data_IF_628779134582
#
_entry.id   IF_628779134582
#
_cell.length_a   1.000
_cell.length_b   1.000
_cell.length_c   1.000
_cell.angle_alpha   90.00
_cell.angle_beta   90.00
_cell.angle_gamma   90.00
#
_symmetry.space_group_name_H-M   'P 1'
#
loop_
_entity.id
_entity.type
_entity.pdbx_description
1 polymer ?
#
# COMPACT_ATOMS: atom_id res chain seq x y z
N UNK A 1 9.89 30.50 3.89
CA UNK A 1 9.24 29.11 3.90
C UNK A 1 9.44 28.62 2.90
N UNK A 2 11.03 27.94 2.25
CA UNK A 2 10.90 27.22 1.15
C UNK A 2 10.73 25.85 1.52
N UNK A 3 9.74 25.37 1.54
CA UNK A 3 10.04 23.72 0.78
C UNK A 3 10.56 23.35 -0.34
N UNK A 4 11.81 23.07 -0.35
CA UNK A 4 12.49 22.30 -1.31
C UNK A 4 11.58 21.16 -2.01
N UNK A 5 11.11 21.45 -2.50
CA UNK A 5 10.57 19.98 -3.78
C UNK A 5 11.98 19.03 -3.90
N UNK A 6 11.49 18.52 -3.45
CA UNK A 6 12.92 17.35 -3.69
C UNK A 6 12.66 16.73 -5.19
N UNK A 7 13.10 16.83 -5.60
CA UNK A 7 13.49 17.07 -7.64
C UNK A 7 13.89 15.67 -6.91
N UNK A 8 13.09 14.48 -7.29
CA UNK A 8 13.79 13.24 -7.57
C UNK A 8 13.88 12.60 -8.75
N UNK A 9 14.98 12.89 -9.36
CA UNK A 9 15.98 12.33 -9.85
C UNK A 9 15.67 10.34 -9.41
N UNK A 10 14.44 10.58 -10.17
CA UNK A 10 14.59 8.84 -9.77
C UNK A 10 15.88 8.08 -11.12
N UNK A 11 16.81 7.96 -11.05
CA UNK A 11 17.74 6.66 -11.49
C UNK A 11 16.71 5.31 -11.46
N UNK A 12 15.19 5.41 -12.18
CA UNK A 12 14.86 4.46 -12.11
C UNK A 12 15.30 3.14 -13.33
N UNK A 13 15.46 2.30 -13.24
CA UNK A 13 15.90 0.88 -13.88
C UNK A 13 14.43 0.85 -13.60
N UNK A 14 13.57 0.73 -15.19
CA UNK A 14 12.06 0.12 -15.31
C UNK A 14 12.29 -1.02 -16.02
N UNK A 15 12.00 -2.33 -15.50
CA UNK A 15 11.74 -3.32 -16.60
C UNK A 15 10.01 -3.28 -16.23
N UNK A 16 9.52 -3.27 -17.61
CA UNK A 16 8.15 -3.73 -18.42
C UNK A 16 8.34 -5.51 -18.65
N UNK A 17 7.29 -5.98 -18.18
CA UNK A 17 7.14 -7.26 -18.87
C UNK A 17 5.54 -7.78 -18.93
N UNK A 18 5.26 -8.33 -20.06
CA UNK A 18 3.65 -8.27 -19.96
C UNK A 18 3.64 -9.96 -19.44
N UNK A 19 2.82 -10.34 -18.76
CA UNK A 19 1.70 -11.12 -18.29
C UNK A 19 0.24 -11.57 -18.77
N UNK A 20 0.10 -12.82 -19.15
CA UNK A 20 -0.99 -13.23 -19.69
C UNK A 20 -1.62 -13.93 -17.98
N UNK A 21 -2.57 -13.81 -18.21
CA UNK A 21 -3.67 -14.60 -17.15
C UNK A 21 -4.89 -14.84 -17.82
N UNK A 22 -5.16 -16.26 -17.39
CA UNK A 22 -6.44 -16.28 -18.11
C UNK A 22 -7.70 -16.16 -16.77
N UNK A 23 -8.68 -15.67 -17.12
CA UNK A 23 -9.89 -15.53 -15.91
C UNK A 23 -11.31 -16.41 -16.73
N UNK A 24 -11.84 -17.20 -15.58
CA UNK A 24 -12.81 -17.43 -16.24
C UNK A 24 -14.01 -17.26 -16.14
N UNK A 25 -15.19 -16.66 -17.08
CA UNK A 25 -16.23 -15.94 -16.98
C UNK A 25 -17.37 -16.50 -17.68
N UNK A 26 -18.60 -16.56 -17.11
CA UNK A 26 -19.39 -17.73 -18.07
C UNK A 26 -19.24 -18.77 -19.05
N UNK A 27 -18.68 -19.19 -18.20
CA UNK A 27 -18.10 -20.73 -18.89
C UNK A 27 -17.12 -20.89 -20.16
N UNK A 28 -16.25 -19.75 -20.32
CA UNK A 28 -15.20 -19.57 -21.07
C UNK A 28 -13.97 -19.19 -20.40
N UNK A 29 -13.07 -19.62 -21.26
CA UNK A 29 -11.74 -19.05 -20.31
C UNK A 29 -11.73 -17.61 -21.18
N UNK A 30 -11.75 -16.02 -20.67
CA UNK A 30 -10.99 -14.97 -21.60
C UNK A 30 -8.89 -14.87 -21.11
N UNK A 31 -8.45 -14.82 -21.81
CA UNK A 31 -7.16 -14.29 -21.49
C UNK A 31 -6.98 -13.21 -22.00
N UNK A 32 -6.55 -12.57 -20.60
CA UNK A 32 -6.15 -10.81 -20.41
C UNK A 32 -4.93 -10.89 -21.04
N UNK A 33 -4.29 -9.40 -20.99
CA UNK A 33 -2.90 -8.63 -20.50
C UNK A 33 -2.73 -8.15 -19.63
N UNK A 34 -1.50 -8.23 -19.11
CA UNK A 34 -1.64 -7.01 -18.10
C UNK A 34 0.15 -6.72 -18.28
N UNK A 35 0.09 -5.21 -18.65
CA UNK A 35 1.42 -4.92 -18.55
C UNK A 35 2.03 -4.62 -16.85
N UNK A 36 2.96 -5.03 -16.63
CA UNK A 36 3.63 -5.17 -15.61
C UNK A 36 5.02 -3.86 -15.24
N UNK A 37 5.10 -3.04 -14.68
CA UNK A 37 6.12 -2.10 -14.51
C UNK A 37 6.95 -2.22 -13.31
N UNK A 38 8.11 -2.88 -13.10
CA UNK A 38 8.43 -3.17 -12.03
C UNK A 38 9.93 -2.18 -11.94
N UNK A 39 9.97 -1.58 -10.52
CA UNK A 39 10.63 0.25 -10.35
C UNK A 39 11.59 -0.41 -9.11
N UNK A 40 12.84 -0.10 -9.53
CA UNK A 40 13.48 -0.12 -7.66
C UNK A 40 13.70 1.39 -7.36
N UNK A 41 14.01 1.88 -5.98
CA UNK A 41 14.08 2.68 -5.54
C UNK A 41 15.25 2.26 -3.94
N UNK A 42 16.07 3.12 -3.99
CA UNK A 42 17.06 3.23 -2.84
C UNK A 42 16.16 3.73 -1.38
N UNK A 43 15.80 5.28 -1.56
CA UNK A 43 14.87 5.66 -0.89
C UNK A 43 13.72 5.12 -0.23
N UNK A 44 13.23 3.94 -1.20
CA UNK A 44 12.06 3.28 -0.57
C UNK A 44 12.96 2.33 0.51
N UNK A 45 13.94 1.18 -0.37
CA UNK A 45 14.59 0.25 0.52
C UNK A 45 15.10 0.10 1.72
N UNK A 46 15.37 2.06 2.15
CA UNK A 46 15.46 2.46 3.20
C UNK A 46 14.33 2.57 3.94
N UNK A 47 13.36 2.82 3.56
CA UNK A 47 12.00 3.17 3.96
C UNK A 47 11.53 1.77 4.97
N UNK A 48 11.49 0.85 3.91
CA UNK A 48 10.99 -0.29 3.89
C UNK A 48 11.76 -1.62 5.13
N UNK A 49 12.94 -1.12 4.80
CA UNK A 49 13.85 -1.66 5.62
C UNK A 49 13.46 -0.63 7.67
N UNK A 50 13.50 0.47 7.66
CA UNK A 50 12.95 0.87 9.07
C UNK A 50 11.54 0.27 9.15
N UNK A 51 10.41 0.23 8.31
CA UNK A 51 9.27 -0.42 8.71
C UNK A 51 9.14 -1.63 9.28
N UNK A 52 10.15 -2.30 8.41
CA UNK A 52 10.22 -4.09 8.81
C UNK A 52 11.01 -3.86 10.22
N UNK A 53 11.92 -3.44 10.70
CA UNK A 53 12.70 -2.74 11.97
C UNK A 53 11.40 -2.31 12.89
N UNK A 54 10.89 -1.44 12.74
CA UNK A 54 10.18 -1.36 13.73
C UNK A 54 8.80 -1.91 13.66
N UNK A 55 8.45 -3.08 13.31
CA UNK A 55 7.46 -4.22 13.14
C UNK A 55 8.07 -5.41 13.92
N UNK A 56 9.59 -5.38 13.94
CA UNK A 56 9.87 -6.61 14.95
C UNK A 56 10.47 -5.87 16.39
N UNK A 57 10.91 -4.58 16.89
CA UNK A 57 10.93 -3.63 17.66
C UNK A 57 9.25 -4.00 18.62
N UNK A 58 8.31 -3.73 17.75
CA UNK A 58 7.20 -4.01 18.12
C UNK A 58 6.22 -5.09 18.91
N UNK A 59 7.00 -6.61 18.39
CA UNK A 59 7.40 -7.15 18.26
C UNK A 59 7.65 -7.75 20.01
N UNK A 60 8.95 -7.77 19.67
CA UNK A 60 10.30 -7.51 20.88
C UNK A 60 9.61 -7.19 21.80
N UNK A 61 8.80 -5.62 22.00
CA UNK A 61 8.32 -5.28 23.18
C UNK A 61 7.32 -5.89 24.14
N UNK A 62 6.31 -6.75 23.11
CA UNK A 62 5.30 -7.61 23.60
C UNK A 62 5.75 -9.07 23.70
N UNK A 63 6.97 -9.33 23.31
CA UNK A 63 7.05 -11.04 23.51
C UNK A 63 7.96 -11.27 25.45
N UNK A 64 7.22 -12.45 25.33
CA UNK A 64 7.72 -12.59 26.90
C UNK A 64 9.72 -13.32 26.64
N UNK A 65 9.77 -13.34 27.82
CA UNK A 65 11.82 -13.92 27.99
C UNK A 65 12.04 -15.39 26.82
N UNK A 66 11.19 -16.00 26.60
CA UNK A 66 10.64 -17.06 25.33
C UNK A 66 10.79 -16.43 24.13
N UNK A 67 11.02 -14.80 23.91
CA UNK A 67 10.44 -15.09 22.35
C UNK A 67 8.73 -15.13 21.81
N UNK A 68 8.25 -15.44 22.82
CA UNK A 68 6.89 -15.73 22.70
C UNK A 68 5.55 -14.83 22.90
N UNK A 69 5.15 -14.72 22.14
CA UNK A 69 3.62 -13.45 22.28
C UNK A 69 2.48 -14.36 22.63
N UNK A 70 1.39 -13.91 23.98
CA UNK A 70 0.12 -14.76 23.91
C UNK A 70 -0.15 -14.50 22.84
N UNK A 71 -1.93 -14.87 22.48
CA UNK A 71 -2.57 -14.45 21.62
C UNK A 71 -3.75 -13.35 22.53
N UNK A 72 -3.91 -13.27 23.65
CA UNK A 72 -4.41 -12.09 24.33
C UNK A 72 -3.89 -10.92 24.35
N UNK A 73 -2.27 -10.51 24.18
CA UNK A 73 -1.73 -9.39 24.10
C UNK A 73 -1.36 -9.34 23.44
N UNK A 74 -2.59 -9.45 21.96
CA UNK A 74 -2.16 -9.03 20.53
C UNK A 74 -3.62 -8.49 20.42
N UNK A 75 -3.40 -7.18 20.04
CA UNK A 75 -4.38 -6.10 19.45
C UNK A 75 -4.81 -6.72 18.14
N UNK A 76 -6.34 -6.70 18.11
CA UNK A 76 -7.14 -7.42 17.03
C UNK A 76 -7.16 -6.89 15.58
N UNK A 77 -6.10 -5.63 15.87
CA UNK A 77 -6.17 -4.66 14.59
C UNK A 77 -4.39 -4.86 13.56
N UNK A 78 -3.50 -5.51 14.44
CA UNK A 78 -2.00 -5.26 14.20
C UNK A 78 -1.95 -6.56 13.36
N UNK A 79 -1.71 -5.83 11.71
CA UNK A 79 -1.14 -6.96 10.88
C UNK A 79 -0.08 -7.77 10.98
N UNK A 80 -0.44 -9.40 11.15
CA UNK A 80 0.64 -10.61 11.37
C UNK A 80 1.63 -10.36 10.22
N UNK A 81 2.33 -9.46 9.78
CA UNK A 81 3.26 -9.81 8.47
C UNK A 81 4.49 -10.93 8.46
N UNK A 82 4.70 -10.87 9.89
CA UNK A 82 6.14 -11.59 10.36
C UNK A 82 5.90 -12.55 11.58
N UNK A 83 4.90 -12.67 12.02
CA UNK A 83 4.22 -13.76 13.12
C UNK A 83 3.74 -14.86 12.34
N UNK A 84 4.31 -16.18 13.50
CA UNK A 84 4.28 -17.69 13.15
C UNK A 84 3.26 -17.98 14.34
N UNK A 85 2.13 -18.31 14.08
CA UNK A 85 1.51 -19.19 15.08
C UNK A 85 1.89 -20.65 15.40
N UNK A 86 2.14 -20.63 17.09
CA UNK A 86 2.44 -21.78 17.50
C UNK A 86 1.51 -22.71 18.46
N UNK A 87 1.42 -23.36 18.79
CA UNK A 87 1.14 -24.65 20.05
C UNK A 87 -0.41 -24.36 19.61
N UNK A 88 -1.73 -24.99 18.90
CA UNK A 88 -2.54 -24.25 18.68
C UNK A 88 -3.16 -22.94 18.43
N UNK A 89 -2.23 -22.42 17.89
CA UNK A 89 -2.88 -20.58 17.82
C UNK A 89 -2.83 -20.02 19.20
N UNK A 90 -2.37 -20.81 20.51
CA UNK A 90 -2.38 -20.15 21.46
C UNK A 90 -0.75 -18.80 21.05
N UNK A 91 0.22 -19.42 20.93
CA UNK A 91 1.64 -18.46 21.13
C UNK A 91 1.90 -17.95 19.65
N UNK A 92 2.42 -16.79 19.51
CA UNK A 92 3.45 -16.55 18.34
C UNK A 92 4.64 -16.05 18.44
N UNK A 93 5.19 -16.55 17.42
CA UNK A 93 6.85 -16.41 17.57
C UNK A 93 7.14 -15.57 16.12
N UNK A 94 8.23 -14.81 15.99
CA UNK A 94 8.32 -14.36 14.33
C UNK A 94 8.96 -15.12 13.55
N UNK A 95 8.21 -15.16 12.46
CA UNK A 95 8.61 -15.94 11.36
C UNK A 95 10.39 -15.44 10.77
N UNK A 96 11.45 -15.98 10.94
CA UNK A 96 12.30 -15.50 10.12
C UNK A 96 12.75 -15.56 8.89
N UNK A 97 12.03 -16.60 8.44
CA UNK A 97 12.13 -17.00 6.81
C UNK A 97 11.32 -16.03 6.33
N UNK A 98 10.49 -14.81 6.91
CA UNK A 98 9.32 -14.93 5.60
C UNK A 98 9.89 -13.36 6.12
N UNK A 99 10.88 -12.57 7.27
CA UNK A 99 11.15 -11.60 7.28
C UNK A 99 12.52 -11.03 5.86
N UNK A 100 13.40 -13.06 6.41
CA UNK A 100 14.77 -12.72 5.30
C UNK A 100 14.00 -12.87 3.68
N UNK A 101 12.82 -13.40 3.34
CA UNK A 101 12.26 -13.09 2.41
C UNK A 101 11.82 -12.33 1.95
N UNK A 102 11.09 -11.23 2.61
CA UNK A 102 10.71 -9.89 2.59
C UNK A 102 11.62 -9.13 2.28
N UNK A 103 12.94 -9.09 3.41
CA UNK A 103 14.18 -8.45 2.56
C UNK A 103 14.67 -8.24 1.58
N UNK A 104 14.99 -9.52 0.79
CA UNK A 104 15.11 -9.20 -0.49
C UNK A 104 14.26 -8.59 -1.82
N UNK A 105 13.23 -8.15 -1.31
CA UNK A 105 12.17 -7.48 -2.18
C UNK A 105 12.23 -5.60 -1.37
N UNK A 106 12.96 -5.48 -1.15
CA UNK A 106 12.78 -4.20 -0.39
C UNK A 106 13.28 -3.06 -1.55
N UNK A 107 12.49 -1.72 -1.48
CA UNK A 107 12.75 -0.93 -2.65
C UNK A 107 12.03 -1.00 -3.92
N UNK A 108 11.63 -2.29 -4.23
CA UNK A 108 11.16 -2.83 -5.61
C UNK A 108 9.62 -2.85 -5.04
N UNK A 109 9.04 -1.90 -6.31
CA UNK A 109 7.39 -1.99 -6.39
C UNK A 109 7.18 -2.31 -7.80
N UNK A 110 6.08 -2.58 -8.00
CA UNK A 110 5.33 -3.36 -8.99
C UNK A 110 4.22 -2.89 -9.23
N UNK A 111 4.03 -1.74 -10.82
CA UNK A 111 2.56 -1.32 -10.82
C UNK A 111 1.99 -2.42 -12.34
N UNK A 112 0.64 -2.69 -11.87
CA UNK A 112 0.13 -3.52 -12.56
C UNK A 112 -0.73 -2.87 -13.03
N UNK A 113 -0.68 -2.74 -14.78
CA UNK A 113 -2.11 -2.24 -15.52
C UNK A 113 -2.41 -2.28 -16.69
N UNK A 114 -3.55 -1.89 -17.20
CA UNK A 114 -4.41 -2.22 -18.15
C UNK A 114 -3.68 -1.33 -19.58
N UNK A 115 -3.51 -0.21 -19.36
CA UNK A 115 -2.65 1.17 -20.18
C UNK A 115 -1.36 0.40 -21.30
N UNK A 116 -1.71 0.17 -22.06
CA UNK A 116 -0.82 -0.10 -23.09
C UNK A 116 -0.35 1.10 -23.92
N UNK A 117 -0.99 2.38 -24.44
CA UNK A 117 -0.63 2.94 -24.52
C UNK A 117 0.31 3.93 -24.04
N UNK A 118 0.42 3.76 -22.90
CA UNK A 118 1.68 4.84 -21.70
C UNK A 118 3.02 3.66 -21.99
N UNK A 119 4.07 4.90 -22.36
CA UNK A 119 5.28 4.47 -22.33
C UNK A 119 5.33 4.37 -20.12
N UNK A 120 6.33 3.87 -19.84
CA UNK A 120 6.51 3.31 -17.98
C UNK A 120 7.38 4.19 -17.28
N UNK A 121 7.78 5.29 -17.78
CA UNK A 121 7.79 6.33 -17.09
C UNK A 121 6.52 7.30 -16.64
N UNK A 122 6.01 7.35 -17.77
CA UNK A 122 4.65 8.11 -18.24
C UNK A 122 3.35 7.11 -16.92
N UNK A 123 3.77 6.39 -16.93
CA UNK A 123 2.74 5.38 -16.49
C UNK A 123 3.15 5.44 -14.41
N UNK A 124 4.32 5.50 -14.50
CA UNK A 124 4.74 5.57 -12.88
C UNK A 124 4.26 6.92 -12.54
N UNK A 125 4.49 7.99 -13.28
CA UNK A 125 4.45 9.21 -12.74
C UNK A 125 2.78 9.90 -12.81
N UNK A 126 2.08 9.10 -13.29
CA UNK A 126 0.63 9.04 -13.22
C UNK A 126 -0.01 8.45 -12.11
N UNK A 127 0.81 7.16 -11.58
CA UNK A 127 0.26 6.64 -10.62
C UNK A 127 1.03 7.30 -8.98
N UNK A 128 1.93 8.10 -9.74
CA UNK A 128 2.54 8.76 -7.91
C UNK A 128 2.22 9.78 -7.98
N UNK A 129 0.74 10.09 -8.34
CA UNK A 129 -0.10 11.57 -8.32
C UNK A 129 -1.20 10.58 -7.32
N UNK A 130 -1.63 9.42 -7.25
CA UNK A 130 -2.78 9.25 -6.80
C UNK A 130 -3.23 9.53 -5.28
N UNK A 131 -2.07 9.87 -4.69
CA UNK A 131 -1.72 10.45 -3.44
C UNK A 131 -3.24 11.86 -3.64
N UNK A 132 -2.94 12.33 -4.74
CA UNK A 132 -3.24 13.48 -4.76
C UNK A 132 -5.18 13.44 -4.31
N UNK A 133 -5.88 12.36 -5.06
CA UNK A 133 -7.06 11.92 -4.26
C UNK A 133 -7.12 12.36 -2.82
N UNK A 134 -6.57 11.49 -2.26
CA UNK A 134 -6.65 11.75 -1.08
C UNK A 134 -6.31 13.37 -0.09
N UNK A 135 -5.27 14.12 -0.67
CA UNK A 135 -5.41 15.05 -0.51
C UNK A 135 -6.48 16.23 -0.61
N UNK A 136 -6.87 16.13 -1.98
CA UNK A 136 -8.12 16.55 -2.00
C UNK A 136 -9.38 16.06 -1.55
N UNK A 137 -9.31 14.92 -0.78
CA UNK A 137 -10.48 14.56 0.24
C UNK A 137 -10.24 15.30 1.81
N UNK A 138 -8.79 15.21 1.87
CA UNK A 138 -8.60 16.08 2.89
C UNK A 138 -8.84 17.61 3.02
N UNK A 139 -8.65 18.14 1.54
CA UNK A 139 -8.79 19.88 1.48
C UNK A 139 -10.60 19.83 1.55
N UNK A 140 -10.91 19.31 1.16
CA UNK A 140 -12.32 18.96 1.15
C UNK A 140 -13.36 19.12 2.49
N UNK A 141 -12.67 17.91 3.21
CA UNK A 141 -13.13 17.50 4.75
C UNK A 141 -12.65 18.79 6.07
N UNK A 142 -11.69 19.45 5.55
CA UNK A 142 -10.92 20.78 6.50
C UNK A 142 -11.66 21.96 5.77
N UNK A 143 -11.01 22.66 4.82
CA UNK A 143 -11.16 24.01 4.39
C UNK A 143 -12.54 24.10 3.88
N UNK A 144 -12.73 23.49 3.08
CA UNK A 144 -15.16 22.83 2.93
C UNK A 144 -15.75 22.61 3.80
N UNK A 145 -15.11 22.31 5.26
CA UNK A 145 -16.04 22.06 5.74
C UNK A 145 -17.32 20.54 5.34
N UNK A 146 -16.80 20.22 4.43
CA UNK A 146 -17.74 18.66 4.09
C UNK A 146 -17.80 18.00 5.15
N UNK A 147 -18.30 17.71 6.45
CA UNK A 147 -19.00 17.38 7.51
C UNK A 147 -19.77 15.94 6.89
N UNK A 148 -19.57 14.70 7.18
CA UNK A 148 -20.78 13.77 7.25
C UNK A 148 -22.14 14.75 7.33
N UNK A 149 -23.37 14.62 6.43
CA UNK A 149 -24.72 14.97 6.65
C UNK A 149 -25.57 13.90 5.69
N UNK A 150 -26.91 13.96 6.81
CA UNK A 150 -27.61 12.62 6.53
C UNK A 150 -28.50 13.11 5.63
N UNK A 151 -27.92 13.18 4.08
CA UNK A 151 -29.12 13.81 3.30
C UNK A 151 -29.51 12.62 2.22
N UNK A 152 -30.27 12.00 2.12
CA UNK A 152 -31.15 11.14 1.50
C UNK A 152 -31.57 11.66 -0.29
N UNK A 153 -31.68 12.84 -0.54
CA UNK A 153 -32.22 13.05 -1.77
C UNK A 153 -30.90 13.80 -2.59
N UNK A 154 -30.82 13.21 -3.96
CA UNK A 154 -30.29 13.75 -4.67
C UNK A 154 -29.66 15.42 -4.97
N UNK A 155 -30.69 15.95 -5.30
CA UNK A 155 -30.87 17.62 -4.93
C UNK A 155 -30.35 18.47 -3.89
N UNK A 156 -30.47 17.70 -2.52
CA UNK A 156 -29.81 18.02 -1.44
C UNK A 156 -28.74 17.87 -1.33
N UNK A 157 -27.94 16.83 -1.53
CA UNK A 157 -26.43 16.12 -1.59
C UNK A 157 -25.74 17.37 -2.62
N UNK A 158 -26.47 17.82 -4.50
CA UNK A 158 -26.01 18.60 -4.69
C UNK A 158 -26.00 20.22 -4.24
N UNK A 159 -26.72 20.59 -3.89
CA UNK A 159 -27.30 21.76 -3.20
C UNK A 159 -25.46 21.81 -2.06
N UNK A 160 -25.75 21.09 -1.45
CA UNK A 160 -25.06 20.97 -0.50
C UNK A 160 -23.57 21.25 -0.27
N UNK A 161 -22.69 20.12 -1.34
CA UNK A 161 -21.75 20.52 -2.27
C UNK A 161 -21.45 21.38 -3.14
N UNK A 162 -22.43 22.03 -3.66
CA UNK A 162 -22.40 23.63 -4.41
C UNK A 162 -21.94 24.36 -3.66
N UNK A 163 -23.09 25.00 -2.32
CA UNK A 163 -22.83 25.82 -1.20
C UNK A 163 -21.63 25.78 -0.38
N UNK A 164 -20.84 24.96 -1.03
CA UNK A 164 -19.35 24.52 0.35
C UNK A 164 -18.57 25.00 -0.99
N UNK A 165 -18.26 25.35 -2.25
CA UNK A 165 -17.44 25.65 -3.24
C UNK A 165 -17.76 27.20 -3.86
#
# INVERSE_FOLDING_TARGET
MSLLWCDIEIKMECCSKQRNYSTYKKGKSIINYRKQIITFSSKRALKDRKDCEQLIDNFNKIANKKGQVLFENMTANKKYRFFKAIENKAYYILDIEKIEEDQKYDGYYIYETNRFDLKESDTVSLYSKQWQAEENFRVLKGNLFLRPMYLSTWNHIKGYICLSF
#
